data_IF_237494516129
#
_entry.id   IF_237494516129
#
_cell.length_a   1.000
_cell.length_b   1.000
_cell.length_c   1.000
_cell.angle_alpha   90.00
_cell.angle_beta   90.00
_cell.angle_gamma   90.00
#
_symmetry.space_group_name_H-M   'P 1'
#
loop_
_entity.id
_entity.type
_entity.pdbx_description
1 polymer ?
#
# COMPACT_ATOMS: atom_id res chain seq x y z
N UNK A 1 8.22 -16.81 2.46
CA UNK A 1 7.69 -15.65 2.78
C UNK A 1 7.03 -16.14 3.93
N UNK A 2 6.86 -15.70 5.76
CA UNK A 2 6.47 -16.03 6.70
C UNK A 2 4.79 -15.89 6.46
N UNK A 3 4.50 -17.14 7.16
CA UNK A 3 2.81 -17.27 7.04
C UNK A 3 2.20 -15.91 7.51
N UNK A 4 2.71 -15.55 8.88
CA UNK A 4 2.49 -14.04 9.32
C UNK A 4 2.30 -13.38 8.29
N UNK A 5 3.37 -13.18 7.16
CA UNK A 5 3.34 -12.04 6.25
C UNK A 5 1.30 -12.12 4.94
N UNK A 6 1.49 -13.54 4.50
CA UNK A 6 0.08 -14.07 4.11
C UNK A 6 -1.27 -13.66 4.74
N UNK A 7 -1.05 -13.70 6.00
CA UNK A 7 -2.02 -13.62 6.71
C UNK A 7 -2.32 -12.40 6.92
N UNK A 8 -0.94 -11.42 7.20
CA UNK A 8 -1.20 -9.95 7.19
C UNK A 8 -2.09 -9.26 5.69
N UNK A 9 -1.41 -9.50 4.55
CA UNK A 9 -2.29 -9.30 3.73
C UNK A 9 -3.78 -9.80 3.24
N UNK A 10 -3.80 -11.35 3.56
CA UNK A 10 -5.77 -11.90 3.54
C UNK A 10 -6.60 -11.88 3.98
N UNK A 11 -6.06 -11.49 5.37
CA UNK A 11 -6.81 -10.90 6.26
C UNK A 11 -6.72 -9.47 6.79
N UNK A 12 -6.40 -8.86 6.00
CA UNK A 12 -6.10 -7.00 6.51
C UNK A 12 -7.60 -6.73 6.04
N UNK A 13 -8.63 -6.26 7.37
CA UNK A 13 -9.66 -5.73 6.88
C UNK A 13 -10.25 -4.61 5.44
N UNK A 14 -9.18 -3.69 5.59
CA UNK A 14 -9.32 -2.99 4.69
C UNK A 14 -9.23 -3.56 2.94
N UNK A 15 -8.22 -4.52 2.68
CA UNK A 15 -8.07 -5.37 1.48
C UNK A 15 -9.52 -5.89 1.07
N UNK A 16 -10.13 -6.07 2.36
CA UNK A 16 -11.30 -7.82 2.13
C UNK A 16 -12.55 -6.71 1.77
N UNK A 17 -12.35 -4.95 2.42
CA UNK A 17 -13.74 -4.12 2.34
C UNK A 17 -13.60 -3.57 0.69
N UNK A 18 -12.45 -3.07 0.69
CA UNK A 18 -12.08 -2.03 -0.92
C UNK A 18 -12.32 -3.47 -1.97
N UNK A 19 -11.49 -4.63 -2.11
CA UNK A 19 -11.26 -5.10 -3.02
C UNK A 19 -12.39 -6.07 -3.33
N UNK A 20 -13.13 -6.86 -2.11
CA UNK A 20 -14.06 -7.57 -2.29
C UNK A 20 -15.50 -7.20 -1.78
N UNK A 21 -15.63 -6.31 -1.10
CA UNK A 21 -16.88 -5.60 -1.02
C UNK A 21 -17.30 -4.49 -1.64
N UNK A 22 -16.47 -3.98 -1.80
CA UNK A 22 -16.27 -2.39 -2.62
C UNK A 22 -16.25 -2.85 -4.50
N UNK A 23 -15.82 -3.81 -5.00
CA UNK A 23 -15.19 -4.21 -6.20
C UNK A 23 -14.06 -3.31 -6.69
N UNK A 24 -13.46 -2.34 -6.27
CA UNK A 24 -12.28 -1.63 -6.40
C UNK A 24 -11.54 -2.59 -7.68
N UNK A 25 -11.11 -1.98 -8.65
CA UNK A 25 -9.81 -2.40 -9.62
C UNK A 25 -8.60 -2.34 -9.24
N UNK A 26 -8.27 -2.20 -7.97
CA UNK A 26 -7.16 -2.48 -7.28
C UNK A 26 -6.71 -3.64 -7.37
N UNK A 27 -7.46 -4.78 -6.81
CA UNK A 27 -6.92 -5.88 -7.18
C UNK A 27 -6.32 -6.96 -8.39
N UNK A 28 -7.19 -6.54 -9.77
CA UNK A 28 -6.37 -7.07 -11.03
C UNK A 28 -5.13 -6.40 -11.36
N UNK A 29 -4.97 -4.65 -10.95
CA UNK A 29 -4.11 -4.10 -11.00
C UNK A 29 -3.01 -4.43 -10.37
N UNK A 30 -2.77 -4.74 -8.90
CA UNK A 30 -1.89 -4.81 -8.15
C UNK A 30 -0.96 -6.59 -8.92
N UNK A 31 -2.10 -7.42 -8.48
CA UNK A 31 -1.68 -8.60 -9.09
C UNK A 31 -0.66 -8.72 -10.31
N UNK A 32 -1.68 -7.67 -11.00
CA UNK A 32 -0.88 -7.61 -12.35
C UNK A 32 0.80 -6.91 -12.39
N UNK A 33 1.27 -6.14 -11.50
CA UNK A 33 2.06 -5.57 -10.98
C UNK A 33 2.85 -6.26 -10.18
N UNK A 34 2.26 -7.35 -9.18
CA UNK A 34 3.24 -8.20 -8.70
C UNK A 34 3.71 -9.13 -9.65
N UNK A 35 3.19 -9.62 -10.44
CA UNK A 35 3.33 -10.64 -11.63
C UNK A 35 4.64 -10.17 -12.45
N UNK A 36 4.45 -8.73 -12.63
CA UNK A 36 5.40 -8.30 -13.18
C UNK A 36 6.94 -8.07 -12.76
N UNK A 37 6.43 -7.54 -11.30
CA UNK A 37 7.73 -7.55 -10.08
C UNK A 37 8.18 -9.04 -10.24
N UNK A 38 7.38 -10.18 -9.86
CA UNK A 38 8.43 -11.77 -9.96
C UNK A 38 8.61 -12.47 -11.52
N UNK A 39 8.12 -11.66 -12.51
CA UNK A 39 8.54 -12.23 -13.79
C UNK A 39 9.94 -11.48 -13.82
N UNK A 40 10.64 -10.19 -13.35
CA UNK A 40 11.71 -9.66 -13.45
C UNK A 40 12.46 -10.54 -12.60
N UNK A 41 11.86 -11.06 -11.43
CA UNK A 41 12.84 -11.81 -10.54
C UNK A 41 13.53 -13.21 -11.16
N UNK A 42 12.37 -13.53 -11.69
CA UNK A 42 12.98 -14.87 -13.17
C UNK A 42 13.47 -14.33 -14.31
N UNK A 43 13.85 -12.90 -14.73
CA UNK A 43 14.55 -12.47 -15.85
C UNK A 43 13.69 -12.50 -17.37
N UNK A 44 12.38 -12.60 -16.88
CA UNK A 44 11.59 -13.33 -17.91
C UNK A 44 11.21 -11.24 -18.30
N UNK A 45 12.02 -10.29 -18.96
CA UNK A 45 11.97 -9.22 -19.15
C UNK A 45 10.76 -8.54 -19.81
N UNK A 46 10.20 -9.42 -21.22
CA UNK A 46 9.23 -9.13 -22.00
C UNK A 46 8.32 -9.46 -21.08
N UNK A 47 7.90 -10.95 -20.81
CA UNK A 47 6.60 -11.11 -19.96
C UNK A 47 6.10 -9.88 -18.74
N UNK A 48 7.48 -9.46 -18.24
CA UNK A 48 7.40 -8.72 -17.04
C UNK A 48 7.21 -7.31 -17.72
N UNK A 49 7.48 -6.78 -19.07
CA UNK A 49 6.81 -6.04 -19.13
C UNK A 49 5.19 -5.87 -20.00
N UNK A 50 5.25 -6.54 -20.55
CA UNK A 50 3.91 -7.29 -20.82
C UNK A 50 2.58 -7.18 -19.49
N UNK A 51 3.20 -7.91 -18.36
CA UNK A 51 1.84 -8.24 -17.35
C UNK A 51 1.89 -6.48 -16.26
N UNK A 52 3.21 -5.70 -16.66
CA UNK A 52 3.09 -4.18 -16.36
C UNK A 52 2.07 -3.58 -17.34
N UNK A 53 2.51 -3.63 -18.36
CA UNK A 53 1.81 -2.67 -19.18
C UNK A 53 0.10 -2.90 -19.12
N UNK A 54 -0.15 -4.21 -19.06
CA UNK A 54 -1.90 -4.70 -18.54
C UNK A 54 -2.12 -3.80 -17.98
N UNK A 55 -1.30 -3.87 -16.09
CA UNK A 55 -1.78 -3.40 -14.83
C UNK A 55 -1.82 -1.55 -15.23
N UNK A 56 -0.68 -0.78 -15.83
CA UNK A 56 -0.64 0.40 -16.21
C UNK A 56 -2.14 0.71 -16.85
N UNK A 57 -2.85 0.13 -17.83
CA UNK A 57 -3.47 0.13 -18.78
C UNK A 57 -4.87 -0.36 -17.70
N UNK A 58 -4.72 -0.48 -16.56
CA UNK A 58 -5.59 -0.60 -15.24
C UNK A 58 -5.90 0.73 -14.10
N UNK A 59 -4.42 1.17 -13.97
CA UNK A 59 -4.37 2.15 -13.20
C UNK A 59 -2.91 2.69 -14.04
N UNK A 60 -2.80 4.15 -14.07
CA UNK A 60 -1.40 4.16 -14.75
C UNK A 60 -0.65 4.93 -13.38
N UNK A 61 -0.89 4.16 -12.30
CA UNK A 61 -0.11 4.45 -11.23
C UNK A 61 1.31 3.57 -10.95
N UNK A 62 0.64 2.51 -11.47
CA UNK A 62 1.61 1.26 -12.05
C UNK A 62 3.04 1.82 -12.42
N UNK A 63 2.51 2.79 -13.47
CA UNK A 63 3.92 3.29 -14.09
C UNK A 63 5.29 3.32 -13.52
N UNK A 64 5.18 3.56 -12.07
CA UNK A 64 6.61 3.77 -11.34
C UNK A 64 7.61 2.57 -11.11
N UNK A 65 7.04 1.05 -12.02
CA UNK A 65 7.99 -0.05 -11.91
C UNK A 65 8.52 -0.23 -12.82
N UNK A 66 8.14 1.01 -14.15
CA UNK A 66 8.77 0.86 -15.46
C UNK A 66 10.20 1.39 -15.88
N UNK A 67 10.70 2.08 -14.61
CA UNK A 67 12.32 1.85 -14.74
C UNK A 67 13.05 0.43 -14.59
N UNK A 68 12.14 -0.34 -13.43
CA UNK A 68 12.55 -1.55 -13.05
C UNK A 68 12.64 -2.38 -13.92
N UNK A 69 12.60 -1.86 -15.61
CA UNK A 69 12.24 -3.69 -16.21
C UNK A 69 13.81 -3.50 -16.78
N UNK A 70 14.41 -2.17 -16.95
CA UNK A 70 15.25 -1.61 -17.75
C UNK A 70 16.51 -2.00 -16.87
N UNK A 71 16.37 -2.05 -15.69
CA UNK A 71 17.57 -2.63 -14.70
C UNK A 71 18.36 -3.44 -15.36
N UNK A 72 19.81 -3.73 -15.07
CA UNK A 72 20.73 -5.03 -15.45
C UNK A 72 20.37 -6.39 -13.90
N UNK A 73 20.37 -5.46 -12.99
CA UNK A 73 20.27 -6.21 -11.88
C UNK A 73 19.87 -5.56 -10.99
N UNK A 74 18.09 -6.30 -10.97
CA UNK A 74 17.48 -5.98 -9.83
C UNK A 74 17.46 -6.54 -8.64
N UNK A 75 17.56 -5.28 -7.53
CA UNK A 75 17.48 -5.75 -5.92
C UNK A 75 16.08 -5.53 -5.84
N UNK A 76 15.31 -6.76 -5.69
CA UNK A 76 13.78 -6.73 -5.16
C UNK A 76 13.89 -5.86 -4.20
N UNK A 77 14.33 -6.26 -2.95
CA UNK A 77 14.22 -5.48 -1.28
C UNK A 77 14.16 -3.83 -1.79
N UNK A 78 15.08 -3.12 -2.34
CA UNK A 78 15.33 -1.78 -2.78
C UNK A 78 13.75 -1.20 -3.51
N UNK A 79 13.85 -2.22 -4.47
CA UNK A 79 12.66 -1.83 -5.21
C UNK A 79 11.70 -1.71 -4.87
N UNK A 80 11.17 -3.34 -3.71
CA UNK A 80 9.99 -3.09 -2.84
C UNK A 80 9.65 -1.74 -2.22
N UNK A 81 10.91 -1.11 -1.53
CA UNK A 81 10.99 0.05 -1.03
C UNK A 81 10.59 1.47 -1.60
N UNK A 82 11.05 1.53 -3.13
CA UNK A 82 10.94 2.33 -3.73
C UNK A 82 9.26 2.35 -4.38
N UNK A 83 8.57 1.04 -4.62
CA UNK A 83 7.42 1.20 -4.48
C UNK A 83 6.60 1.32 -3.63
N UNK A 84 6.84 1.28 -2.91
CA UNK A 84 5.96 1.11 -1.18
C UNK A 84 5.87 3.28 -0.94
N UNK A 85 6.99 3.71 -1.16
CA UNK A 85 7.43 4.77 -1.02
C UNK A 85 6.70 5.74 -1.88
N UNK A 86 6.80 5.61 -3.21
CA UNK A 86 6.08 6.19 -4.25
C UNK A 86 4.29 6.15 -4.37
N UNK A 87 3.94 4.73 -4.04
CA UNK A 87 2.43 4.78 -3.87
C UNK A 87 1.90 5.16 -2.40
N UNK A 88 2.51 5.43 -1.18
CA UNK A 88 2.21 6.58 -0.34
C UNK A 88 1.81 7.50 -0.76
N UNK A 89 3.07 8.53 -1.76
CA UNK A 89 3.46 9.58 -1.80
C UNK A 89 2.46 10.27 -3.19
N UNK A 90 2.38 9.54 -4.06
CA UNK A 90 1.62 9.70 -5.30
C UNK A 90 0.00 10.05 -5.07
N UNK A 91 -0.35 9.36 -4.18
CA UNK A 91 -1.99 10.26 -3.56
C UNK A 91 -1.83 11.45 -2.79
N UNK A 92 -0.98 11.75 -2.16
CA UNK A 92 -1.10 12.68 -1.39
C UNK A 92 -0.27 13.93 -2.02
N UNK A 93 0.45 13.42 -3.07
CA UNK A 93 0.35 14.65 -4.40
C UNK A 93 -0.61 15.04 -5.37
N UNK A 94 -1.17 14.11 -6.16
CA UNK A 94 -1.76 14.04 -6.56
C UNK A 94 -3.40 14.84 -6.66
N UNK A 95 -3.74 14.62 -5.12
CA UNK A 95 -5.17 14.63 -4.17
C UNK A 95 -4.74 15.50 -3.10
N UNK A 96 -5.51 16.55 -3.21
CA UNK A 96 -5.70 17.58 -1.58
C UNK A 96 -6.32 16.44 -0.76
N UNK A 97 -5.97 16.85 0.50
CA UNK A 97 -6.66 15.94 1.98
C UNK A 97 -8.27 15.70 1.54
N UNK A 98 -9.00 16.67 0.95
CA UNK A 98 -10.64 15.91 0.42
C UNK A 98 -10.36 14.81 -0.51
N UNK A 99 -9.73 14.56 -1.44
CA UNK A 99 -10.00 13.29 -2.25
C UNK A 99 -8.74 12.25 -1.89
N UNK A 100 -8.08 12.54 -1.20
CA UNK A 100 -7.18 11.21 -0.46
C UNK A 100 -8.28 10.61 -0.10
N UNK A 101 -8.23 8.99 -0.68
CA UNK A 101 -9.27 7.86 -0.08
C UNK A 101 -8.55 6.71 0.48
N UNK A 102 -9.56 5.83 0.68
CA UNK A 102 -8.97 4.73 1.96
C UNK A 102 -8.35 3.61 0.68
N UNK A 103 -9.04 3.54 0.27
CA UNK A 103 -8.47 2.65 -1.43
C UNK A 103 -7.07 2.59 -1.83
N UNK A 104 -6.53 4.32 -1.58
CA UNK A 104 -4.87 4.44 -1.64
C UNK A 104 -4.26 3.56 -0.81
N UNK A 105 -4.71 3.61 0.42
CA UNK A 105 -3.43 2.13 1.17
C UNK A 105 -3.37 0.73 1.21
N UNK A 106 -4.23 0.39 0.00
CA UNK A 106 -4.36 -1.01 -0.14
C UNK A 106 -3.63 -1.03 -1.44
N UNK A 107 -3.06 -0.25 -1.74
CA UNK A 107 -1.51 -0.35 -2.61
C UNK A 107 -0.70 -0.90 -2.21
N UNK A 108 -0.33 -0.45 -0.86
CA UNK A 108 0.87 -0.44 -0.34
C UNK A 108 0.71 -1.85 0.67
N UNK A 109 -0.17 -2.55 0.69
CA UNK A 109 -0.56 -3.34 2.08
C UNK A 109 0.25 -4.49 1.24
N UNK A 110 0.26 -5.19 -0.16
CA UNK A 110 1.06 -6.23 -0.66
C UNK A 110 2.57 -5.93 -0.53
N UNK A 111 2.94 -4.96 -1.07
CA UNK A 111 4.42 -4.57 -0.63
C UNK A 111 4.80 -4.89 0.59
N UNK A 112 4.25 -4.26 1.67
CA UNK A 112 4.66 -4.37 3.29
C UNK A 112 4.45 -5.72 3.55
N UNK A 113 3.70 -6.53 2.99
CA UNK A 113 3.61 -8.02 3.41
C UNK A 113 4.89 -9.15 2.59
N UNK A 114 5.12 -8.53 1.63
CA UNK A 114 6.37 -9.22 0.40
C UNK A 114 7.89 -9.09 0.97
N UNK A 115 7.60 -7.56 1.57
CA UNK A 115 8.87 -7.08 2.26
C UNK A 115 8.72 -7.80 3.72
N UNK A 116 7.62 -8.79 4.43
CA UNK A 116 8.01 -9.46 5.43
C UNK A 116 8.98 -8.62 7.01
N UNK A 117 8.57 -7.55 7.15
CA UNK A 117 9.15 -7.08 7.78
C UNK A 117 8.35 -6.23 8.76
N UNK A 118 8.12 -6.73 10.19
CA UNK A 118 7.46 -6.30 11.20
C UNK A 118 6.93 -5.40 11.48
N UNK A 119 7.93 -4.22 11.69
CA UNK A 119 7.82 -2.62 11.59
C UNK A 119 6.75 -2.07 10.40
N UNK A 120 7.66 -2.70 9.38
CA UNK A 120 6.47 -1.81 8.25
C UNK A 120 5.23 -2.53 8.34
N UNK A 121 4.89 -3.53 8.34
CA UNK A 121 3.75 -4.42 8.70
C UNK A 121 3.05 -3.88 9.92
N UNK A 122 3.15 -3.55 11.01
CA UNK A 122 2.45 -2.47 11.97
C UNK A 122 2.31 -1.25 11.61
N UNK A 123 2.82 -0.16 10.85
CA UNK A 123 2.77 0.75 10.51
C UNK A 123 1.96 0.60 9.54
N UNK A 124 1.87 0.32 8.25
CA UNK A 124 0.72 -0.21 7.29
C UNK A 124 -0.59 -0.90 7.52
N UNK A 125 -0.41 -1.66 8.90
CA UNK A 125 -1.57 -2.09 9.24
C UNK A 125 -2.22 -1.17 10.04
N UNK A 126 -1.63 -0.14 10.67
CA UNK A 126 -2.12 0.99 11.43
C UNK A 126 -2.67 1.76 10.60
N UNK A 127 -2.60 2.14 9.33
CA UNK A 127 -2.29 2.79 8.29
C UNK A 127 -3.51 2.20 7.63
N UNK A 128 -3.68 1.18 7.65
CA UNK A 128 -5.23 0.56 6.83
C UNK A 128 -6.20 0.66 7.73
N UNK A 129 -6.27 0.45 9.20
CA UNK A 129 -7.04 0.50 10.28
C UNK A 129 -7.47 1.59 10.33
N UNK A 130 -6.39 2.67 10.18
CA UNK A 130 -7.10 4.23 10.06
C UNK A 130 -7.42 4.82 9.10
N UNK A 131 -7.28 4.10 7.85
CA UNK A 131 -8.40 4.37 6.81
C UNK A 131 -9.86 4.05 6.76
N UNK A 132 -9.79 2.85 7.59
CA UNK A 132 -11.36 2.02 8.02
C UNK A 132 -11.86 3.15 8.44
N UNK A 133 -11.30 3.98 9.70
CA UNK A 133 -11.84 4.67 10.31
C UNK A 133 -12.95 5.77 9.87
N UNK A 134 -12.44 5.81 8.37
CA UNK A 134 -12.77 7.53 7.96
C UNK A 134 -14.29 6.72 7.21
N UNK A 135 -15.00 6.04 7.37
CA UNK A 135 -16.02 5.29 7.13
C UNK A 135 -17.05 5.24 7.97
N UNK A 136 -15.89 5.87 9.48
CA UNK A 136 -17.20 6.11 10.77
C UNK A 136 -18.80 7.57 10.88
N UNK A 137 -17.83 8.78 10.23
CA UNK A 137 -18.85 9.61 9.72
C UNK A 137 -20.16 9.05 9.03
N UNK A 138 -20.01 8.54 8.09
CA UNK A 138 -20.66 7.33 7.54
C UNK A 138 -21.90 6.93 7.60
N UNK A 139 -21.18 5.77 8.68
CA UNK A 139 -21.70 4.97 9.17
C UNK A 139 -22.79 5.10 10.79
N UNK A 140 -21.94 6.42 11.00
CA UNK A 140 -22.97 7.27 12.32
C UNK A 140 -23.55 8.16 11.74
N UNK A 141 -23.43 8.76 10.88
CA UNK A 141 -24.32 9.27 10.25
C UNK A 141 -25.52 9.22 9.06
N UNK A 142 -25.33 8.54 8.28
CA UNK A 142 -25.15 8.60 6.80
C UNK A 142 -24.94 9.31 5.97
N UNK A 143 -24.00 10.48 6.44
CA UNK A 143 -23.28 11.44 5.80
C UNK A 143 -21.72 11.53 5.53
N UNK A 144 -21.01 11.45 4.43
CA UNK A 144 -20.10 11.60 4.32
C UNK A 144 -19.28 13.13 5.04
N UNK A 145 -19.83 13.66 5.94
CA UNK A 145 -20.10 15.28 6.10
C UNK A 145 -18.82 15.32 7.35
N UNK A 146 -17.77 14.62 7.18
CA UNK A 146 -16.30 15.26 8.08
C UNK A 146 -15.47 16.00 7.35
N UNK A 147 -15.00 16.99 8.03
CA UNK A 147 -13.57 17.93 7.59
C UNK A 147 -12.36 17.10 6.99
N UNK A 148 -12.18 17.69 6.30
CA UNK A 148 -10.66 17.01 5.38
C UNK A 148 -9.51 16.78 6.77
N UNK A 149 -9.57 18.02 7.37
CA UNK A 149 -8.37 17.32 8.64
C UNK A 149 -8.73 16.19 9.78
N UNK A 150 -10.43 16.14 9.38
CA UNK A 150 -10.72 15.13 10.61
C UNK A 150 -10.08 13.62 9.58
N UNK A 151 -10.50 13.83 8.12
CA UNK A 151 -10.12 12.76 7.61
C UNK A 151 -8.60 12.12 7.73
N UNK A 152 -7.75 13.31 7.29
CA UNK A 152 -6.43 13.76 7.48
C UNK A 152 -5.91 12.63 8.73
N UNK A 153 -6.68 13.31 10.11
CA UNK A 153 -6.54 12.68 11.19
C UNK A 153 -6.57 10.88 11.40
N UNK A 154 -7.88 10.63 11.06
CA UNK A 154 -8.26 9.24 10.96
C UNK A 154 -7.30 8.23 10.22
N UNK A 155 -6.78 8.98 9.11
CA UNK A 155 -5.65 8.22 7.87
C UNK A 155 -4.25 8.47 8.46
N UNK A 156 -3.81 9.82 9.27
CA UNK A 156 -2.25 9.52 8.76
C UNK A 156 -2.07 9.58 10.70
N UNK A 157 -2.60 9.83 11.61
CA UNK A 157 -2.49 9.69 13.34
C UNK A 157 -2.11 8.17 13.22
N UNK A 158 -2.69 6.97 13.12
CA UNK A 158 -2.59 5.71 13.44
C UNK A 158 -1.12 5.44 12.86
N UNK A 159 -0.79 5.76 11.42
CA UNK A 159 0.83 5.18 11.05
C UNK A 159 1.84 6.22 12.07
N UNK A 160 1.09 7.68 12.21
CA UNK A 160 2.89 8.15 12.42
C UNK A 160 2.93 7.31 13.97
N UNK A 161 1.93 7.87 14.51
CA UNK A 161 1.87 7.51 16.34
C UNK A 161 2.81 6.15 16.49
N UNK A 162 2.25 4.56 15.43
CA UNK A 162 2.53 3.36 15.98
C UNK A 162 4.37 3.54 14.70
N UNK A 163 4.66 4.57 14.64
CA UNK A 163 5.74 4.20 13.80
C UNK A 163 6.82 5.28 15.15
N UNK A 164 6.43 6.27 15.38
CA UNK A 164 6.90 6.85 16.97
C UNK A 164 7.55 5.90 17.94
N UNK A 165 5.88 4.92 18.15
CA UNK A 165 6.35 4.33 19.33
C UNK A 165 7.72 3.19 18.62
N UNK A 166 7.72 2.41 17.50
CA UNK A 166 8.83 1.96 17.24
C UNK A 166 9.82 2.08 17.34
N UNK A 167 9.84 3.76 17.16
CA UNK A 167 11.43 4.13 16.93
C UNK A 167 12.23 4.40 18.26
N UNK A 168 11.01 4.93 19.61
CA UNK A 168 11.42 5.32 20.71
C UNK A 168 11.58 3.94 21.07
N UNK A 169 11.00 2.44 20.90
CA UNK A 169 11.24 1.69 21.63
C UNK A 169 12.50 0.79 21.36
N UNK A 170 12.84 0.66 20.15
CA UNK A 170 14.62 0.84 19.60
C UNK A 170 15.34 1.68 19.93
N UNK A 171 14.81 3.25 20.43
CA UNK A 171 15.96 3.75 21.54
C UNK A 171 16.33 3.02 22.36
N UNK A 172 15.52 2.87 23.23
CA UNK A 172 15.15 1.91 24.76
C UNK A 172 16.66 0.75 24.89
N UNK A 173 16.16 0.39 23.81
CA UNK A 173 17.09 -1.10 23.29
C UNK A 173 18.52 -0.93 23.20
N UNK A 174 18.49 0.33 22.62
CA UNK A 174 20.07 0.73 22.27
C UNK A 174 21.37 0.98 23.65
N UNK A 175 20.31 1.60 24.17
CA UNK A 175 20.83 2.13 25.71
C UNK A 175 20.98 1.32 26.79
#
# INVERSE_FOLDING_TARGET
MQVTSQLFFALNPLILYEWLGNGHNDAPMLSLLLLSLYLLTLKKKVWALFALLLSIGIKYVTIFLLPAIFLKNLNLKKTLYYLLFAFTLVPLVYNYSFQYQPWYVTWIIPFAAVLGQGSIMWVVGAYSLGSLLRYLPFVSTSLWGATPFTFALLSFAPPIITLLIILFYRRLRRL
#
